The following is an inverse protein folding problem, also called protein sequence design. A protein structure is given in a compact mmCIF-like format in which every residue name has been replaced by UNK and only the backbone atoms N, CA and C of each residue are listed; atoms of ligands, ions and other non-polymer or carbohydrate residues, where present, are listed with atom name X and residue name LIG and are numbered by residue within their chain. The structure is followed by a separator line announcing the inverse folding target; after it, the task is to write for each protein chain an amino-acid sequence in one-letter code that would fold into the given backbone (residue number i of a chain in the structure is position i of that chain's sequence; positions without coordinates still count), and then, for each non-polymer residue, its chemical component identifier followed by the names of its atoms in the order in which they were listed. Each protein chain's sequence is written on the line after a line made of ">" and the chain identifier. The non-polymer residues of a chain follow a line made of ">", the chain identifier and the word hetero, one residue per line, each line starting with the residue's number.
data_IF_583480594998
#
_entry.id   IF_583480594998
#
_cell.length_a   1.000
_cell.length_b   1.000
_cell.length_c   1.000
_cell.angle_alpha   90.00
_cell.angle_beta   90.00
_cell.angle_gamma   90.00
#
_symmetry.space_group_name_H-M   'P 1'
#
loop_
_entity.id
_entity.type
_entity.pdbx_description
1 polymer ?
#
# COMPACT_ATOMS: atom_id res chain seq x y z
N UNK A 1 57.71 14.70 -22.10
CA UNK A 1 57.30 13.44 -21.75
C UNK A 1 56.24 13.33 -20.89
N UNK A 2 54.81 13.56 -21.15
CA UNK A 2 53.41 13.33 -20.06
C UNK A 2 52.81 12.49 -20.75
N UNK A 3 52.81 11.23 -20.18
CA UNK A 3 51.44 9.69 -20.43
C UNK A 3 50.25 10.13 -19.93
N UNK A 4 49.56 10.32 -20.62
CA UNK A 4 48.13 10.16 -20.80
C UNK A 4 47.75 9.03 -19.65
N UNK A 5 47.54 9.05 -18.79
CA UNK A 5 46.88 7.60 -17.89
C UNK A 5 45.50 8.13 -18.20
N UNK A 6 44.87 7.35 -18.94
CA UNK A 6 43.90 6.69 -19.07
C UNK A 6 43.53 5.38 -18.55
N UNK A 7 42.91 5.43 -17.22
CA UNK A 7 42.80 4.01 -16.97
C UNK A 7 41.95 3.06 -18.28
N UNK A 8 42.24 1.69 -18.02
CA UNK A 8 41.08 0.89 -18.75
C UNK A 8 39.54 0.86 -18.13
N UNK A 9 38.38 1.17 -18.95
CA UNK A 9 37.54 0.87 -18.42
C UNK A 9 36.85 -0.24 -18.33
N UNK A 10 36.80 -0.42 -17.40
CA UNK A 10 36.13 -2.13 -16.90
C UNK A 10 35.41 -2.56 -18.06
N UNK A 11 35.57 -3.44 -18.68
CA UNK A 11 34.49 -4.30 -19.50
C UNK A 11 33.64 -5.22 -19.23
N UNK A 12 33.82 -5.74 -17.75
CA UNK A 12 32.70 -6.16 -16.73
C UNK A 12 31.43 -6.04 -16.82
N UNK A 13 30.18 -6.91 -16.97
CA UNK A 13 28.76 -6.55 -17.04
C UNK A 13 28.87 -6.40 -15.61
N UNK A 14 28.16 -4.51 -15.90
CA UNK A 14 28.33 -3.54 -14.27
C UNK A 14 26.32 -4.40 -13.89
N UNK A 15 25.99 -4.08 -12.87
CA UNK A 15 24.84 -4.31 -12.07
C UNK A 15 24.32 -3.15 -13.01
N UNK A 16 24.61 -2.25 -13.93
CA UNK A 16 23.67 -1.36 -14.58
C UNK A 16 23.37 -1.71 -16.18
N UNK A 17 23.69 -3.05 -16.62
CA UNK A 17 24.23 -3.45 -17.89
C UNK A 17 22.14 -3.94 -18.24
N UNK A 18 21.75 -3.56 -18.71
CA UNK A 18 19.77 -4.19 -19.20
C UNK A 18 20.06 -5.39 -19.46
N UNK A 19 19.04 -6.36 -18.88
CA UNK A 19 18.80 -7.26 -19.07
C UNK A 19 18.45 -7.78 -20.68
N UNK A 20 20.05 -8.46 -21.23
CA UNK A 20 19.74 -9.19 -22.45
C UNK A 20 18.45 -10.01 -22.92
N UNK A 21 16.93 -9.59 -23.00
CA UNK A 21 16.42 -10.71 -23.68
C UNK A 21 16.78 -10.99 -25.09
N UNK A 22 16.57 -12.04 -25.17
CA UNK A 22 17.11 -13.19 -26.50
C UNK A 22 16.09 -12.54 -27.68
N UNK A 23 16.71 -11.56 -28.75
CA UNK A 23 15.76 -11.21 -29.86
C UNK A 23 16.58 -12.21 -30.55
N UNK A 24 15.76 -13.66 -30.68
CA UNK A 24 16.42 -14.84 -31.31
C UNK A 24 15.27 -15.69 -31.80
N UNK A 25 14.30 -15.26 -31.90
CA UNK A 25 13.19 -16.38 -32.31
C UNK A 25 12.33 -15.39 -33.30
N UNK A 26 12.70 -14.29 -33.77
CA UNK A 26 11.35 -13.65 -34.78
C UNK A 26 12.17 -13.93 -36.56
N UNK A 27 13.38 -14.86 -36.66
CA UNK A 27 13.99 -14.86 -38.24
C UNK A 27 13.87 -16.72 -38.08
N UNK A 28 12.69 -17.33 -37.90
CA UNK A 28 13.60 -18.76 -38.60
C UNK A 28 12.31 -18.87 -39.84
N UNK A 29 12.63 -19.17 -41.01
CA UNK A 29 11.37 -19.74 -42.04
C UNK A 29 11.06 -20.69 -41.41
N UNK A 30 9.59 -21.03 -41.76
CA UNK A 30 8.73 -22.19 -41.65
C UNK A 30 9.84 -23.65 -42.47
N UNK A 31 10.06 -24.63 -42.14
CA UNK A 31 9.94 -25.87 -42.27
C UNK A 31 9.96 -27.14 -41.41
N UNK A 32 8.41 -27.69 -41.44
CA UNK A 32 7.68 -29.43 -41.25
C UNK A 32 8.28 -29.75 -39.86
N UNK A 33 7.00 -30.21 -38.93
CA UNK A 33 6.89 -31.38 -38.79
C UNK A 33 7.19 -31.51 -36.91
N UNK A 34 5.76 -31.85 -36.05
CA UNK A 34 6.00 -32.51 -34.70
C UNK A 34 5.15 -32.13 -33.86
N UNK A 35 4.18 -32.37 -33.64
CA UNK A 35 3.62 -33.25 -33.02
C UNK A 35 3.80 -33.38 -31.40
N UNK A 36 3.10 -32.75 -30.17
CA UNK A 36 2.87 -33.13 -29.02
C UNK A 36 4.30 -32.81 -27.78
N UNK A 37 3.88 -32.41 -26.79
CA UNK A 37 3.58 -33.36 -25.81
C UNK A 37 2.86 -32.12 -24.43
N UNK A 38 2.07 -32.02 -24.32
CA UNK A 38 1.15 -31.98 -22.77
C UNK A 38 1.89 -32.59 -21.70
N UNK A 39 2.36 -32.27 -20.34
CA UNK A 39 3.03 -32.93 -19.53
C UNK A 39 1.82 -32.44 -18.41
N UNK A 40 1.44 -33.52 -17.60
CA UNK A 40 0.35 -33.04 -16.50
C UNK A 40 0.99 -33.74 -15.45
N UNK A 41 0.73 -33.18 -13.70
CA UNK A 41 1.08 -33.51 -12.65
C UNK A 41 2.42 -34.59 -11.94
N UNK A 42 2.82 -33.94 -10.67
CA UNK A 42 2.45 -34.34 -9.61
C UNK A 42 2.55 -33.31 -8.34
N UNK A 43 1.66 -33.45 -7.51
CA UNK A 43 1.15 -33.47 -6.72
C UNK A 43 2.61 -34.60 -5.44
N UNK A 44 2.95 -33.45 -4.64
CA UNK A 44 3.46 -34.30 -3.16
C UNK A 44 2.29 -34.35 -2.15
N UNK A 45 2.13 -35.55 -1.62
CA UNK A 45 1.53 -36.06 -0.45
C UNK A 45 2.37 -36.16 0.45
N UNK A 46 1.53 -36.05 1.63
CA UNK A 46 2.46 -36.23 2.97
C UNK A 46 2.57 -37.56 3.56
N UNK A 47 3.48 -37.60 4.75
CA UNK A 47 3.40 -39.25 5.23
C UNK A 47 3.38 -38.91 6.69
N UNK A 48 2.49 -39.39 6.95
CA UNK A 48 2.06 -39.15 8.68
C UNK A 48 2.47 -41.28 8.96
N UNK A 49 2.75 -41.21 10.51
CA UNK A 49 3.34 -42.16 10.84
C UNK A 49 3.09 -42.03 12.15
N UNK A 50 1.61 -42.23 12.37
CA UNK A 50 1.69 -43.16 13.80
C UNK A 50 2.33 -44.04 14.08
N UNK A 51 3.05 -44.37 15.28
CA UNK A 51 2.59 -43.68 17.04
C UNK A 51 2.63 -45.12 17.85
N UNK A 52 3.91 -45.03 19.01
CA UNK A 52 4.03 -45.79 20.38
C UNK A 52 4.49 -45.31 21.29
N UNK A 53 3.30 -44.29 22.15
CA UNK A 53 4.56 -44.34 23.59
C UNK A 53 4.13 -45.82 23.90
N UNK A 54 5.01 -46.31 25.59
CA UNK A 54 5.29 -44.73 26.45
C UNK A 54 6.21 -45.20 27.19
N UNK A 55 6.45 -43.91 27.85
CA UNK A 55 6.95 -43.35 29.38
C UNK A 55 7.78 -44.29 29.88
N UNK A 56 9.17 -43.40 30.30
CA UNK A 56 9.97 -43.10 31.60
C UNK A 56 10.83 -42.35 32.09
N UNK A 57 10.79 -40.83 32.54
CA UNK A 57 11.72 -40.23 33.34
C UNK A 57 12.08 -40.45 34.17
N UNK A 58 13.62 -40.34 34.54
CA UNK A 58 14.46 -39.42 35.74
C UNK A 58 14.83 -38.06 35.28
N UNK A 59 14.87 -37.06 35.85
CA UNK A 59 15.94 -36.48 35.61
C UNK A 59 17.10 -35.95 36.43
N UNK A 60 17.82 -34.77 36.39
CA UNK A 60 18.87 -33.97 35.55
C UNK A 60 20.62 -34.19 36.46
N UNK A 61 22.04 -33.36 35.82
CA UNK A 61 22.16 -32.17 36.85
C UNK A 61 22.30 -31.08 35.56
N UNK A 62 22.80 -30.14 36.51
CA UNK A 62 23.50 -29.20 36.32
C UNK A 62 23.74 -28.58 35.05
N UNK A 63 23.39 -26.51 35.03
CA UNK A 63 23.57 -25.61 35.36
C UNK A 63 24.86 -25.14 34.40
N UNK A 64 24.68 -24.19 33.74
CA UNK A 64 25.74 -22.71 33.50
C UNK A 64 24.73 -21.53 32.94
N UNK A 65 24.98 -21.02 33.52
CA UNK A 65 24.32 -19.27 34.04
C UNK A 65 24.37 -18.31 32.77
N UNK A 66 23.70 -17.17 32.82
CA UNK A 66 23.91 -16.03 31.84
C UNK A 66 25.01 -15.46 31.69
N UNK A 67 24.92 -14.69 29.85
CA UNK A 67 25.89 -13.53 29.53
C UNK A 67 24.65 -13.12 28.94
N UNK A 68 24.33 -11.14 28.91
CA UNK A 68 25.09 -10.57 29.77
C UNK A 68 24.33 -9.42 29.50
N UNK A 69 24.11 -8.53 30.43
CA UNK A 69 23.64 -6.70 30.21
C UNK A 69 24.20 -6.30 29.01
N UNK A 70 23.65 -5.97 28.00
CA UNK A 70 23.93 -4.70 27.25
C UNK A 70 22.55 -3.72 27.06
N UNK A 71 22.58 -2.53 28.16
CA UNK A 71 21.93 -1.45 28.22
C UNK A 71 22.56 -0.45 27.36
N UNK A 72 21.92 -0.15 26.32
CA UNK A 72 21.72 1.06 25.33
C UNK A 72 21.96 2.42 26.89
N UNK A 73 22.81 2.86 26.74
CA UNK A 73 23.79 3.60 27.58
C UNK A 73 22.73 5.24 27.66
N UNK A 74 21.83 5.99 28.40
CA UNK A 74 21.20 7.00 28.26
C UNK A 74 22.02 8.05 27.54
N UNK A 75 21.84 9.12 26.63
CA UNK A 75 22.68 10.01 26.11
C UNK A 75 21.80 11.22 26.88
N UNK A 76 22.48 11.74 27.90
CA UNK A 76 22.46 13.21 28.39
C UNK A 76 22.24 14.16 27.82
N UNK A 77 20.59 14.94 27.11
CA UNK A 77 20.64 16.06 26.47
C UNK A 77 20.65 16.97 27.17
N UNK A 78 20.85 18.12 27.06
CA UNK A 78 20.99 19.57 27.64
C UNK A 78 19.42 19.81 27.61
N UNK A 79 19.06 20.84 29.35
CA UNK A 79 17.82 21.28 28.76
C UNK A 79 17.31 22.25 28.44
N UNK A 80 16.34 22.34 27.72
CA UNK A 80 15.55 23.47 26.95
C UNK A 80 15.54 25.03 27.38
N UNK A 81 16.18 25.91 27.07
CA UNK A 81 16.38 27.24 27.60
C UNK A 81 14.95 28.22 27.41
N UNK A 82 14.54 29.21 28.34
CA UNK A 82 13.41 29.98 29.00
C UNK A 82 12.56 30.37 27.62
N UNK A 83 11.29 30.63 27.54
CA UNK A 83 10.32 30.80 26.69
C UNK A 83 10.38 32.79 26.81
N UNK A 84 10.43 32.76 25.59
CA UNK A 84 10.38 34.57 25.57
C UNK A 84 9.45 34.84 24.33
N UNK A 85 8.19 34.46 25.17
CA UNK A 85 6.67 35.49 24.40
C UNK A 85 6.88 36.46 23.39
N UNK A 86 6.57 36.65 22.15
CA UNK A 86 7.29 37.36 21.16
C UNK A 86 5.50 37.43 20.92
N UNK A 87 4.42 38.41 21.18
CA UNK A 87 2.89 38.25 20.27
C UNK A 87 3.63 38.92 19.08
N UNK A 88 2.65 38.66 17.81
CA UNK A 88 2.83 39.06 16.27
C UNK A 88 1.08 39.23 16.17
N UNK A 89 1.42 40.34 15.87
CA UNK A 89 -0.80 40.35 15.34
C UNK A 89 -0.37 40.05 14.08
N UNK A 90 -2.04 39.77 13.25
CA UNK A 90 -2.87 39.91 12.43
C UNK A 90 -2.28 39.27 11.54
N UNK A 91 -3.21 37.35 11.46
CA UNK A 91 -4.05 37.67 10.03
C UNK A 91 -4.71 36.50 10.16
N UNK A 92 -6.38 36.58 9.89
CA UNK A 92 -7.52 36.11 10.04
C UNK A 92 -7.04 34.56 9.15
N UNK A 93 -6.95 33.54 10.34
CA UNK A 93 -7.49 32.40 9.35
C UNK A 93 -8.28 31.66 9.97
N UNK A 94 -9.55 31.27 9.28
CA UNK A 94 -10.43 30.79 9.92
C UNK A 94 -10.15 29.41 10.86
N UNK A 95 -10.38 29.22 12.31
CA UNK A 95 -10.09 28.66 12.62
C UNK A 95 -10.83 27.30 12.80
N UNK A 96 -11.21 26.54 11.14
CA UNK A 96 -11.92 25.17 11.41
C UNK A 96 -11.32 24.41 12.95
N UNK A 97 -12.57 24.89 13.90
CA UNK A 97 -12.83 23.93 14.58
C UNK A 97 -12.88 22.48 14.12
N UNK A 98 -11.93 21.71 13.62
CA UNK A 98 -11.83 20.26 13.52
C UNK A 98 -12.64 19.43 14.49
N UNK A 99 -13.84 19.25 14.30
CA UNK A 99 -15.06 18.80 15.54
C UNK A 99 -13.97 17.28 14.86
N UNK A 100 -13.31 16.60 16.63
CA UNK A 100 -13.43 15.13 16.19
C UNK A 100 -14.41 13.90 15.93
N UNK A 101 -15.11 14.52 14.53
CA UNK A 101 -15.85 13.83 13.77
C UNK A 101 -15.26 12.37 13.90
N UNK A 102 -15.59 11.17 14.38
CA UNK A 102 -15.17 9.99 14.51
C UNK A 102 -16.42 9.26 13.14
N UNK A 103 -15.46 8.90 12.31
CA UNK A 103 -15.78 8.48 11.24
C UNK A 103 -16.23 6.18 11.23
N UNK A 104 -16.77 6.19 11.40
CA UNK A 104 -17.83 4.49 11.64
C UNK A 104 -17.34 4.13 10.39
N UNK A 105 -16.92 2.74 10.17
CA UNK A 105 -15.88 2.37 9.25
C UNK A 105 -17.53 1.86 8.20
N UNK A 106 -18.55 2.06 8.70
CA UNK A 106 -19.90 1.33 7.80
C UNK A 106 -20.41 2.38 7.01
N UNK A 107 -20.17 3.64 7.84
CA UNK A 107 -20.53 4.97 6.46
C UNK A 107 -19.86 5.37 5.76
N UNK A 108 -18.47 5.50 6.05
CA UNK A 108 -17.47 5.60 5.17
C UNK A 108 -17.10 4.59 4.01
N UNK A 109 -17.44 3.21 4.21
CA UNK A 109 -17.68 1.84 3.41
C UNK A 109 -19.17 1.90 2.55
N UNK A 110 -20.46 2.40 3.20
CA UNK A 110 -21.49 2.90 2.61
C UNK A 110 -21.52 3.46 1.45
N UNK A 111 -20.45 4.89 2.13
CA UNK A 111 -20.42 5.89 1.08
C UNK A 111 -19.75 5.56 0.15
N UNK A 112 -18.92 4.90 0.05
CA UNK A 112 -18.14 4.48 -1.22
C UNK A 112 -18.72 3.79 -1.98
N UNK A 113 -19.37 2.69 -1.67
CA UNK A 113 -20.17 2.08 -2.35
C UNK A 113 -21.35 2.27 -2.99
N UNK A 114 -21.47 3.33 -2.75
CA UNK A 114 -23.01 4.12 -3.11
C UNK A 114 -22.30 4.84 -4.16
N UNK A 115 -21.71 4.94 -4.01
CA UNK A 115 -20.49 6.21 -5.41
C UNK A 115 -20.49 5.19 -6.25
N UNK A 116 -19.72 4.10 -5.88
CA UNK A 116 -19.07 2.99 -7.33
C UNK A 116 -20.86 2.87 -7.78
N UNK A 117 -21.80 2.49 -7.13
CA UNK A 117 -23.15 2.24 -7.68
C UNK A 117 -23.50 2.88 -8.73
N UNK A 118 -23.41 4.24 -7.89
CA UNK A 118 -23.70 5.54 -9.05
C UNK A 118 -23.10 5.49 -10.20
N UNK A 119 -21.49 5.38 -10.31
CA UNK A 119 -20.74 5.22 -11.64
C UNK A 119 -21.27 3.14 -12.46
N UNK A 120 -22.00 2.70 -11.98
CA UNK A 120 -21.99 1.22 -12.72
C UNK A 120 -22.41 1.30 -14.40
N UNK A 121 -23.30 2.34 -14.19
CA UNK A 121 -23.89 2.44 -15.34
C UNK A 121 -23.25 2.83 -16.78
N UNK A 122 -21.93 4.02 -16.46
CA UNK A 122 -21.34 4.66 -17.24
C UNK A 122 -19.96 4.50 -17.39
N UNK A 123 -19.50 3.34 -16.60
CA UNK A 123 -18.52 2.53 -16.02
C UNK A 123 -18.03 1.45 -16.91
N UNK A 124 -17.08 1.01 -17.33
CA UNK A 124 -16.95 -0.32 -17.82
C UNK A 124 -16.95 -1.72 -16.66
N UNK A 125 -17.59 -2.43 -17.18
CA UNK A 125 -17.65 -3.88 -15.85
C UNK A 125 -16.67 -4.37 -14.66
N UNK A 126 -15.58 -4.19 -15.57
CA UNK A 126 -14.04 -4.93 -15.18
C UNK A 126 -13.63 -3.55 -14.06
N UNK A 127 -13.51 -2.06 -14.32
CA UNK A 127 -13.34 -1.36 -13.70
C UNK A 127 -13.75 -1.17 -12.48
N UNK A 128 -15.26 -1.17 -12.30
CA UNK A 128 -16.38 -1.39 -11.63
C UNK A 128 -16.09 -2.31 -10.40
N UNK A 129 -15.99 -4.08 -11.20
CA UNK A 129 -15.29 -5.17 -10.13
C UNK A 129 -13.89 -5.15 -9.50
N UNK A 130 -13.02 -4.57 -10.50
CA UNK A 130 -11.61 -4.05 -9.73
C UNK A 130 -11.79 -2.83 -8.14
N UNK A 131 -12.53 -2.10 -8.88
CA UNK A 131 -12.94 -0.99 -7.79
C UNK A 131 -13.40 -2.23 -6.47
N UNK A 132 -14.46 -2.80 -6.50
CA UNK A 132 -14.92 -3.59 -5.52
C UNK A 132 -14.19 -4.13 -4.63
N UNK A 133 -13.50 -5.15 -5.40
CA UNK A 133 -12.22 -5.84 -4.74
C UNK A 133 -11.29 -4.96 -3.77
N UNK A 134 -10.99 -4.03 -4.42
CA UNK A 134 -9.96 -2.96 -3.61
C UNK A 134 -10.70 -2.69 -2.94
N UNK A 135 -12.49 -1.85 -2.54
CA UNK A 135 -13.06 -1.59 -1.53
C UNK A 135 -13.07 -2.89 -0.46
N UNK A 136 -13.06 -4.06 -0.75
CA UNK A 136 -12.92 -5.23 0.44
C UNK A 136 -11.66 -5.36 1.04
N UNK A 137 -10.68 -5.54 0.31
CA UNK A 137 -9.26 -5.17 0.91
C UNK A 137 -9.46 -3.59 1.93
N UNK A 138 -9.72 -2.17 1.23
CA UNK A 138 -10.31 -1.65 2.51
C UNK A 138 -11.15 -2.03 3.94
N UNK A 139 -11.68 -2.63 3.92
CA UNK A 139 -12.77 -3.18 4.61
C UNK A 139 -12.07 -4.39 5.53
N UNK A 140 -11.46 -5.16 5.16
CA UNK A 140 -10.51 -6.45 5.57
C UNK A 140 -9.44 -5.04 6.66
N UNK A 141 -8.67 -4.40 6.00
CA UNK A 141 -7.99 -3.53 7.14
C UNK A 141 -8.16 -3.15 8.21
N UNK A 142 -9.17 -2.46 7.90
CA UNK A 142 -9.98 -1.68 8.40
C UNK A 142 -10.78 -2.31 9.53
N UNK A 143 -11.11 -3.13 9.50
CA UNK A 143 -12.17 -4.62 10.51
C UNK A 143 -10.90 -5.21 11.44
N UNK A 144 -9.89 -5.26 10.84
CA UNK A 144 -8.33 -5.74 11.22
C UNK A 144 -7.41 -4.92 12.45
N UNK A 145 -7.91 -3.83 12.08
CA UNK A 145 -7.49 -2.57 12.93
C UNK A 145 -6.08 -2.02 12.34
N UNK A 146 -5.72 -2.65 11.36
CA UNK A 146 -4.60 -2.22 10.25
C UNK A 146 -4.35 -0.60 9.95
N UNK A 147 -5.51 -0.20 9.88
CA UNK A 147 -5.71 1.23 9.35
C UNK A 147 -5.48 2.19 10.89
N UNK A 148 -4.58 3.41 11.00
CA UNK A 148 -4.36 4.10 12.06
C UNK A 148 -5.55 5.20 11.54
N UNK A 149 -5.82 5.73 12.82
CA UNK A 149 -6.89 7.11 13.13
C UNK A 149 -6.49 7.98 12.46
N UNK A 150 -5.54 8.75 12.06
CA UNK A 150 -5.44 9.73 11.12
C UNK A 150 -5.62 8.98 9.53
N UNK A 151 -5.66 7.85 9.28
CA UNK A 151 -5.82 7.37 7.76
C UNK A 151 -7.54 7.56 7.68
N UNK A 152 -8.27 6.74 9.46
CA UNK A 152 -9.49 6.98 9.30
C UNK A 152 -10.29 8.12 8.97
N UNK A 153 -9.98 8.96 10.09
CA UNK A 153 -10.14 10.25 9.75
C UNK A 153 -9.98 10.95 8.17
N UNK A 154 -8.89 10.35 7.85
CA UNK A 154 -8.80 11.38 6.29
C UNK A 154 -10.00 10.59 5.48
N UNK A 155 -9.96 9.62 5.33
CA UNK A 155 -10.92 8.53 4.63
C UNK A 155 -11.88 8.92 4.55
N UNK A 156 -12.32 9.18 6.23
CA UNK A 156 -14.07 9.83 6.06
C UNK A 156 -14.18 11.45 5.59
N UNK A 157 -13.25 12.49 5.62
CA UNK A 157 -13.26 14.05 5.33
C UNK A 157 -13.62 13.20 3.53
N UNK A 158 -12.68 12.63 2.75
CA UNK A 158 -12.55 12.03 1.61
C UNK A 158 -13.51 11.39 0.83
N UNK A 159 -14.30 10.79 1.82
CA UNK A 159 -15.95 10.53 1.04
C UNK A 159 -16.81 11.49 1.65
N UNK A 160 -16.55 12.58 2.32
CA UNK A 160 -17.82 13.56 2.45
C UNK A 160 -17.34 14.38 1.53
N UNK A 161 -16.20 14.59 0.92
CA UNK A 161 -16.20 15.43 -0.20
C UNK A 161 -16.23 14.55 -1.50
N UNK A 162 -16.31 13.50 -2.02
CA UNK A 162 -16.80 12.40 -2.83
C UNK A 162 -18.37 13.17 -3.09
N UNK A 163 -18.94 12.76 -1.48
CA UNK A 163 -20.44 13.24 -1.93
C UNK A 163 -20.67 14.47 -2.02
N UNK A 164 -20.07 15.75 -1.77
CA UNK A 164 -20.54 17.27 -2.37
C UNK A 164 -19.76 17.30 -3.68
N UNK A 165 -19.45 16.40 -4.02
CA UNK A 165 -18.39 16.58 -6.14
C UNK A 165 -17.40 17.36 -5.69
N UNK A 166 -16.89 17.77 -4.62
CA UNK A 166 -15.40 18.24 -4.35
C UNK A 166 -14.52 17.66 -4.84
N UNK A 167 -14.30 16.92 -6.02
CA UNK A 167 -13.19 15.94 -6.82
C UNK A 167 -11.80 16.39 -6.37
N UNK A 168 -11.65 18.16 -6.31
CA UNK A 168 -10.12 18.38 -6.12
C UNK A 168 -9.52 17.70 -4.96
N UNK A 169 -10.65 18.31 -4.36
CA UNK A 169 -10.13 18.04 -2.55
C UNK A 169 -9.60 16.70 -2.43
N UNK A 170 -11.03 16.14 -2.74
CA UNK A 170 -11.19 14.53 -2.34
C UNK A 170 -9.37 14.12 -3.26
N UNK A 171 -9.00 13.98 -4.20
CA UNK A 171 -7.87 14.04 -5.24
C UNK A 171 -6.88 14.34 -3.99
N UNK A 172 -6.52 15.78 -3.61
CA UNK A 172 -5.82 15.88 -2.65
C UNK A 172 -5.41 15.07 -0.96
N UNK A 173 -6.90 15.04 -0.66
CA UNK A 173 -6.60 13.88 0.64
C UNK A 173 -6.14 12.87 -0.29
N UNK A 174 -6.30 11.98 -1.34
CA UNK A 174 -5.55 10.64 -1.49
C UNK A 174 -4.18 10.98 -1.90
N UNK A 175 -4.24 11.79 -2.24
CA UNK A 175 -2.33 12.34 -2.56
C UNK A 175 -1.39 12.61 -1.00
N UNK A 176 -2.29 13.31 -0.41
CA UNK A 176 -1.63 13.72 1.16
C UNK A 176 -1.99 12.05 1.88
N UNK A 177 -2.62 11.24 2.13
CA UNK A 177 -2.67 9.43 2.42
C UNK A 177 -1.25 9.08 1.76
N UNK A 178 -1.24 8.92 0.09
CA UNK A 178 -0.32 8.12 -0.41
C UNK A 178 1.47 9.02 -0.42
N UNK A 179 1.18 9.93 1.08
CA UNK A 179 2.84 10.81 1.03
C UNK A 179 3.09 10.00 2.27
N UNK A 180 2.05 10.30 3.26
CA UNK A 180 2.07 10.14 5.04
C UNK A 180 1.80 8.75 5.59
N UNK A 181 1.05 7.93 4.53
CA UNK A 181 0.57 6.70 5.13
C UNK A 181 0.42 5.15 4.06
N UNK A 182 1.89 5.89 3.06
CA UNK A 182 1.48 4.59 1.83
C UNK A 182 1.51 3.06 2.07
N UNK A 183 2.05 2.96 3.09
CA UNK A 183 2.23 1.49 3.69
C UNK A 183 0.99 0.86 4.24
N UNK A 184 -0.02 2.04 4.37
CA UNK A 184 -1.49 1.34 5.37
C UNK A 184 -2.20 1.06 3.72
N UNK A 185 -2.43 2.29 3.14
CA UNK A 185 -3.13 2.83 2.14
C UNK A 185 -2.93 1.99 0.34
N UNK A 186 -1.93 1.70 0.46
CA UNK A 186 -1.25 1.44 -1.22
C UNK A 186 -1.81 0.14 -1.76
N UNK A 187 -2.62 -0.41 -0.96
CA UNK A 187 -3.20 -1.76 -1.90
C UNK A 187 -4.43 -1.57 -2.37
N UNK A 188 -5.01 -0.70 -2.15
CA UNK A 188 -6.58 -0.28 -1.84
C UNK A 188 -6.83 0.97 -2.20
N UNK A 189 -5.62 2.14 -2.43
CA UNK A 189 -6.37 2.99 -2.67
C UNK A 189 -6.05 3.41 -4.27
N UNK A 190 -5.09 2.66 -4.77
CA UNK A 190 -5.90 3.07 -6.40
C UNK A 190 -6.93 2.44 -6.92
N UNK A 191 -7.89 1.98 -6.33
CA UNK A 191 -9.07 1.57 -6.46
C UNK A 191 -10.34 3.12 -6.08
N UNK A 192 -9.55 3.81 -4.74
CA UNK A 192 -10.25 5.07 -4.91
C UNK A 192 -9.77 5.92 -6.02
N UNK A 193 -8.84 6.06 -6.05
CA UNK A 193 -8.26 6.99 -6.70
C UNK A 193 -8.72 6.76 -7.71
N UNK A 194 -9.10 5.74 -8.94
CA UNK A 194 -10.14 5.51 -9.81
C UNK A 194 -11.31 5.57 -9.89
N UNK A 195 -12.36 5.28 -8.59
CA UNK A 195 -13.87 6.58 -8.42
C UNK A 195 -13.37 7.67 -7.90
N UNK A 196 -12.96 8.20 -7.71
CA UNK A 196 -12.53 9.67 -7.51
C UNK A 196 -12.72 10.27 -9.58
N UNK A 197 -12.01 9.58 -9.90
CA UNK A 197 -11.83 9.96 -11.33
C UNK A 197 -13.16 9.79 -12.38
N UNK A 198 -13.85 8.11 -12.22
CA UNK A 198 -14.96 8.12 -12.69
C UNK A 198 -15.89 8.77 -12.17
N UNK A 199 -16.41 9.51 -10.89
CA UNK A 199 -17.44 10.34 -10.04
C UNK A 199 -16.88 11.99 -11.18
N UNK A 200 -15.59 12.09 -11.14
CA UNK A 200 -15.14 13.29 -11.98
C UNK A 200 -15.73 13.29 -13.61
N UNK A 201 -15.66 12.26 -14.20
CA UNK A 201 -16.27 11.52 -15.71
C UNK A 201 -17.87 11.71 -16.14
N UNK A 202 -18.48 11.47 -14.74
CA UNK A 202 -20.13 11.52 -14.82
C UNK A 202 -20.29 12.07 -16.06
N UNK A 203 -21.14 12.11 -16.76
CA UNK A 203 -21.82 12.77 -17.65
C UNK A 203 -22.95 13.51 -16.66
N UNK A 204 -22.65 15.11 -16.50
CA UNK A 204 -23.54 15.93 -15.74
C UNK A 204 -24.90 15.66 -16.15
N UNK A 205 -25.41 15.84 -15.29
CA UNK A 205 -27.35 15.81 -15.23
C UNK A 205 -27.47 17.59 -15.41
N UNK A 206 -27.51 17.75 -16.59
CA UNK A 206 -27.63 19.25 -16.57
C UNK A 206 -28.54 19.72 -15.72
N UNK A 207 -27.73 21.08 -15.33
CA UNK A 207 -28.56 22.06 -14.16
C UNK A 207 -30.05 22.25 -15.44
N UNK A 208 -31.39 21.50 -15.76
CA UNK A 208 -32.80 22.46 -15.82
C UNK A 208 -32.84 23.90 -15.71
N UNK A 209 -33.23 24.32 -16.83
CA UNK A 209 -33.18 25.98 -15.98
C UNK A 209 -34.19 26.40 -15.48
#
# INVERSE_FOLDING_TARGET
>A
MAEFYVKPGNQQRGWNDPPQFSYGLQQRPALSSGLTQRGPFRRRVAAATEGKEPEAAPHPPVASSPVGLLVPQSVNLPPPGPQTSFQKADATTPSVVKADKEYEIEDVLSSLHETLNNCRSCVQKQVCDDIHKRLVILQEMWTQGKLSSPVRKRMGILTEELKSQHWDVADEIHRSLMVDHVAEVSQWMVGVKRLIAETKNLPGEDPLP
#
